data_IF_501656148670
#
_entry.id   IF_501656148670
#
_cell.length_a   1.000
_cell.length_b   1.000
_cell.length_c   1.000
_cell.angle_alpha   90.00
_cell.angle_beta   90.00
_cell.angle_gamma   90.00
#
_symmetry.space_group_name_H-M   'P 1'
#
loop_
_entity.id
_entity.type
_entity.pdbx_description
1 polymer ?
#
# COMPACT_ATOMS: atom_id res chain seq x y z
N UNK A 1 -5.04 -11.94 4.45
CA UNK A 1 -4.16 -12.17 6.07
C UNK A 1 -4.18 -10.61 6.52
N UNK A 2 -4.02 -10.86 7.85
CA UNK A 2 -4.19 -9.80 8.77
C UNK A 2 -3.30 -8.94 8.82
N UNK A 3 -2.76 -7.73 9.03
CA UNK A 3 -1.66 -6.91 9.52
C UNK A 3 -0.39 -7.42 10.19
N UNK A 4 -1.37 -7.72 11.13
CA UNK A 4 -0.16 -8.89 12.42
C UNK A 4 0.42 -10.25 11.68
N UNK A 5 -0.36 -10.97 11.31
CA UNK A 5 -0.34 -12.22 10.88
C UNK A 5 0.97 -11.85 9.84
N UNK A 6 0.81 -10.92 8.51
CA UNK A 6 1.36 -10.82 7.76
C UNK A 6 3.57 -9.99 8.14
N UNK A 7 2.78 -9.11 9.30
CA UNK A 7 3.93 -8.70 10.08
C UNK A 7 4.59 -9.76 10.63
N UNK A 8 4.17 -10.67 11.40
CA UNK A 8 5.01 -11.56 12.41
C UNK A 8 5.63 -13.24 11.02
N UNK A 9 5.42 -13.11 9.90
CA UNK A 9 5.62 -13.55 8.43
C UNK A 9 6.84 -12.99 8.17
N UNK A 10 6.75 -11.49 7.73
CA UNK A 10 7.44 -10.89 7.57
C UNK A 10 8.82 -10.44 8.60
N UNK A 11 8.48 -10.59 9.58
CA UNK A 11 9.58 -10.30 10.48
C UNK A 11 10.92 -12.03 10.57
N UNK A 12 10.08 -12.84 10.37
CA UNK A 12 10.62 -13.93 10.43
C UNK A 12 11.68 -14.69 8.88
N UNK A 13 11.36 -13.73 8.13
CA UNK A 13 12.04 -14.39 6.72
C UNK A 13 13.83 -14.45 7.14
N UNK A 14 14.51 -15.02 6.57
CA UNK A 14 15.58 -15.23 6.52
C UNK A 14 15.99 -14.28 5.17
N UNK A 15 17.53 -13.95 5.14
CA UNK A 15 18.23 -12.80 3.80
C UNK A 15 18.23 -13.51 2.56
N UNK A 16 17.64 -12.83 1.85
CA UNK A 16 17.06 -13.28 0.47
C UNK A 16 15.75 -14.06 0.52
N UNK A 17 15.57 -14.81 1.56
CA UNK A 17 14.18 -15.23 1.79
C UNK A 17 13.24 -14.33 1.01
N UNK A 18 12.76 -15.51 -0.11
CA UNK A 18 10.73 -14.87 -0.93
C UNK A 18 9.84 -15.02 -0.50
N UNK A 19 9.09 -14.84 -0.22
CA UNK A 19 7.99 -15.54 0.12
C UNK A 19 6.45 -14.81 -0.67
N UNK A 20 5.63 -15.62 -1.14
CA UNK A 20 4.06 -15.51 -2.16
C UNK A 20 3.56 -14.99 -0.58
N UNK A 21 2.92 -13.58 -0.61
CA UNK A 21 2.34 -13.48 0.59
C UNK A 21 0.70 -13.34 -0.18
N UNK A 22 0.22 -13.23 -1.83
CA UNK A 22 -0.75 -13.44 -2.18
C UNK A 22 -0.79 -13.76 -3.86
N UNK A 23 -1.97 -14.03 -4.14
CA UNK A 23 -1.97 -14.73 -5.81
C UNK A 23 -3.75 -13.74 -5.83
N UNK A 24 -3.64 -13.63 -6.47
CA UNK A 24 -5.15 -12.92 -7.42
C UNK A 24 -5.62 -14.32 -8.28
N UNK A 25 -6.79 -14.19 -8.44
CA UNK A 25 -7.44 -15.02 -9.44
C UNK A 25 -7.06 -15.16 -11.08
N UNK A 26 -5.92 -14.27 -11.19
CA UNK A 26 -5.61 -14.22 -13.12
C UNK A 26 -3.94 -14.74 -12.67
N UNK A 27 -4.34 -15.04 -11.39
CA UNK A 27 -2.08 -15.18 -11.42
C UNK A 27 -1.50 -14.24 -11.07
N UNK A 28 -2.05 -12.80 -10.74
CA UNK A 28 -0.72 -11.99 -10.35
C UNK A 28 -0.66 -12.69 -9.07
N UNK A 29 1.41 -12.57 -8.54
CA UNK A 29 1.29 -12.65 -6.86
C UNK A 29 1.58 -11.75 -6.43
N UNK A 30 1.82 -10.99 -5.49
CA UNK A 30 2.40 -10.07 -4.47
C UNK A 30 3.43 -11.12 -3.58
N UNK A 31 4.85 -10.44 -3.53
CA UNK A 31 5.86 -11.04 -2.74
C UNK A 31 6.32 -10.11 -1.93
N UNK A 32 7.17 -10.89 -0.95
CA UNK A 32 7.77 -9.85 0.03
C UNK A 32 9.00 -10.82 -0.27
N UNK A 33 10.43 -9.94 -0.14
CA UNK A 33 12.16 -10.18 -0.16
C UNK A 33 12.55 -9.69 0.70
N UNK A 34 13.13 -10.20 1.46
CA UNK A 34 13.97 -9.79 2.61
C UNK A 34 15.61 -9.01 1.94
N UNK A 35 15.41 -7.76 2.49
CA UNK A 35 16.94 -7.22 1.59
C UNK A 35 18.03 -7.50 2.02
N UNK A 36 18.10 -6.94 3.38
CA UNK A 36 19.09 -7.03 4.20
C UNK A 36 19.84 -5.47 4.69
N UNK A 37 19.17 -4.63 4.12
CA UNK A 37 19.20 -3.04 3.84
C UNK A 37 19.14 -2.19 5.30
N UNK A 38 18.22 -3.16 6.17
CA UNK A 38 18.20 -2.82 7.44
C UNK A 38 17.70 -4.34 8.40
N UNK A 39 17.63 -4.58 9.25
CA UNK A 39 17.56 -5.95 10.29
C UNK A 39 16.39 -6.47 9.63
N UNK A 40 15.15 -5.63 9.36
CA UNK A 40 14.02 -6.03 8.57
C UNK A 40 13.29 -5.66 8.04
N UNK A 41 14.29 -4.73 6.56
CA UNK A 41 13.89 -4.70 5.56
C UNK A 41 13.28 -5.39 4.67
N UNK A 42 12.24 -5.20 4.01
CA UNK A 42 12.09 -6.43 2.54
C UNK A 42 11.76 -5.17 1.64
N UNK A 43 11.77 -5.83 0.30
CA UNK A 43 11.23 -5.42 -0.70
C UNK A 43 9.80 -6.36 -1.49
N UNK A 44 8.52 -5.14 -1.58
CA UNK A 44 7.58 -5.67 -2.38
C UNK A 44 7.90 -6.28 -3.60
N UNK A 45 7.20 -7.27 -4.14
CA UNK A 45 7.58 -7.78 -5.34
C UNK A 45 6.02 -8.00 -5.78
N UNK A 46 6.02 -7.83 -7.28
CA UNK A 46 4.98 -8.02 -8.36
C UNK A 46 5.45 -9.12 -9.39
N UNK A 47 4.55 -10.33 -9.69
CA UNK A 47 4.81 -10.94 -10.55
C UNK A 47 3.60 -10.80 -11.49
N UNK A 48 3.04 -10.20 -12.33
CA UNK A 48 2.34 -10.57 -13.31
C UNK A 48 2.88 -11.34 -14.45
N UNK A 49 1.72 -12.48 -14.46
CA UNK A 49 2.05 -13.48 -15.52
C UNK A 49 2.27 -13.00 -17.19
N UNK A 50 3.48 -13.47 -17.61
CA UNK A 50 4.14 -13.24 -18.98
C UNK A 50 5.26 -12.03 -18.97
N UNK A 51 5.24 -11.62 -17.24
CA UNK A 51 5.93 -10.54 -17.31
C UNK A 51 7.53 -10.97 -15.96
N UNK A 52 8.62 -9.65 -16.01
CA UNK A 52 9.64 -10.05 -15.39
C UNK A 52 8.87 -9.46 -14.08
N UNK A 53 9.39 -10.07 -12.79
CA UNK A 53 9.01 -9.82 -11.56
C UNK A 53 9.42 -8.54 -11.40
N UNK A 54 9.06 -7.52 -11.00
CA UNK A 54 9.25 -5.89 -10.37
C UNK A 54 8.92 -5.91 -9.45
N UNK A 55 9.65 -4.53 -8.36
CA UNK A 55 9.36 -4.56 -7.20
C UNK A 55 8.83 -2.96 -7.37
N UNK A 56 7.27 -3.14 -7.07
CA UNK A 56 6.65 -1.44 -7.02
C UNK A 56 6.99 -0.70 -6.12
N UNK A 57 7.23 1.06 -5.80
CA UNK A 57 7.61 1.44 -4.70
C UNK A 57 5.53 2.07 -4.56
N UNK A 58 5.38 2.79 -3.20
CA UNK A 58 4.23 3.60 -2.74
C UNK A 58 4.19 4.68 -4.01
N UNK A 59 5.04 4.91 -5.23
CA UNK A 59 4.97 5.85 -6.26
C UNK A 59 3.69 5.57 -7.58
N UNK A 60 4.12 4.09 -7.93
CA UNK A 60 3.19 3.20 -8.68
C UNK A 60 1.67 3.01 -7.70
N UNK A 61 1.78 2.69 -6.59
CA UNK A 61 0.37 2.72 -5.93
C UNK A 61 -0.57 3.98 -5.89
N UNK A 62 0.49 5.26 -5.44
CA UNK A 62 -0.19 6.32 -5.61
C UNK A 62 -1.01 6.77 -7.01
N UNK A 63 -0.11 6.60 -7.86
CA UNK A 63 -0.53 6.69 -9.52
C UNK A 63 -1.86 6.09 -9.55
N UNK A 64 -1.79 4.58 -9.04
CA UNK A 64 -2.87 3.63 -9.47
C UNK A 64 -4.21 3.99 -9.03
N UNK A 65 -3.94 4.12 -8.45
CA UNK A 65 -5.03 4.89 -7.19
C UNK A 65 -5.55 5.94 -7.65
N UNK A 66 -4.73 6.95 -8.19
CA UNK A 66 -4.72 8.09 -9.11
C UNK A 66 -6.04 7.78 -10.12
N UNK A 67 -5.36 7.22 -10.47
CA UNK A 67 -6.00 6.52 -12.44
C UNK A 67 -7.40 5.74 -12.41
N UNK A 68 -7.76 5.16 -10.83
CA UNK A 68 -8.67 4.68 -10.94
C UNK A 68 -9.68 5.43 -10.35
N UNK A 69 -9.46 6.62 -9.45
CA UNK A 69 -10.37 7.49 -9.08
C UNK A 69 -10.77 8.53 -10.23
N UNK A 70 -9.47 8.67 -10.85
CA UNK A 70 -10.06 9.63 -12.61
C UNK A 70 -11.08 9.12 -13.24
N UNK A 71 -10.62 7.67 -13.25
CA UNK A 71 -11.92 6.67 -14.16
C UNK A 71 -12.79 6.73 -13.66
N UNK A 72 -13.23 5.78 -12.65
CA UNK A 72 -14.92 5.53 -11.46
C UNK A 72 -14.36 6.15 -10.43
N UNK A 73 -15.07 7.17 -10.47
CA UNK A 73 -15.27 8.18 -8.74
C UNK A 73 -16.08 7.91 -7.75
N UNK A 74 -17.13 7.06 -8.65
CA UNK A 74 -17.99 6.09 -7.51
C UNK A 74 -17.37 5.00 -6.99
N UNK A 75 -16.52 4.11 -8.06
CA UNK A 75 -16.62 2.59 -7.10
C UNK A 75 -15.09 2.71 -6.92
N UNK A 76 -14.25 3.99 -6.74
CA UNK A 76 -12.73 4.49 -6.08
C UNK A 76 -12.82 4.47 -4.34
N UNK A 77 -14.36 5.05 -4.06
CA UNK A 77 -14.74 5.43 -2.51
C UNK A 77 -14.37 3.93 -2.27
N UNK A 78 -15.23 3.12 -2.80
CA UNK A 78 -15.54 1.46 -2.05
C UNK A 78 -14.22 1.03 -1.66
N UNK A 79 -12.93 1.22 -2.60
CA UNK A 79 -11.95 1.10 -2.47
C UNK A 79 -10.49 1.59 -1.87
N UNK A 80 -11.27 2.83 -1.54
CA UNK A 80 -10.53 4.14 -0.42
C UNK A 80 -11.10 3.68 0.86
N UNK A 81 -12.28 3.29 0.97
CA UNK A 81 -12.93 2.77 2.39
C UNK A 81 -12.39 1.69 2.74
N UNK A 82 -12.17 0.53 2.07
CA UNK A 82 -11.27 -0.75 2.04
C UNK A 82 -9.74 -0.39 2.19
N UNK A 83 -9.18 0.80 1.75
CA UNK A 83 -7.47 0.94 2.32
C UNK A 83 -7.85 1.66 3.93
N UNK A 84 -8.51 2.37 3.99
CA UNK A 84 -9.25 2.67 5.32
C UNK A 84 -9.41 1.70 6.65
N UNK A 85 -10.01 0.71 5.93
CA UNK A 85 -10.16 -0.32 7.35
C UNK A 85 -8.43 -0.93 7.38
N UNK A 86 -7.80 -0.76 5.82
CA UNK A 86 -6.57 -2.37 6.02
C UNK A 86 -5.94 -1.13 6.93
N UNK A 87 -5.87 -0.10 6.54
CA UNK A 87 -5.32 0.95 7.82
C UNK A 87 -5.26 1.07 9.14
N UNK A 88 -6.44 0.47 9.34
CA UNK A 88 -7.10 0.15 10.96
C UNK A 88 -6.97 -1.15 11.06
N UNK A 89 -6.01 -1.86 10.47
CA UNK A 89 -5.47 -3.28 10.73
C UNK A 89 -6.16 -4.78 10.22
N UNK A 90 -7.63 -4.19 9.83
CA UNK A 90 -8.38 -5.50 8.97
C UNK A 90 -7.52 -6.38 8.00
N UNK A 91 -7.96 -7.41 7.84
CA UNK A 91 -7.82 -8.50 6.94
C UNK A 91 -7.84 -7.68 5.61
N UNK A 92 -7.25 -7.47 4.55
CA UNK A 92 -7.17 -7.29 3.11
C UNK A 92 -8.49 -8.11 2.08
N UNK A 93 -8.12 -9.60 2.72
CA UNK A 93 -9.01 -10.50 1.83
C UNK A 93 -9.88 -11.04 2.17
N UNK A 94 -10.83 -10.65 4.04
CA UNK A 94 -12.17 -10.31 4.15
C UNK A 94 -12.73 -9.50 3.64
N UNK A 95 -11.98 -8.66 2.50
CA UNK A 95 -12.76 -7.08 1.78
C UNK A 95 -12.65 -7.81 0.42
N UNK A 96 -12.16 -9.10 0.32
CA UNK A 96 -11.81 -9.38 -1.85
C UNK A 96 -13.45 -9.33 -2.08
N UNK A 97 -14.41 -9.76 -1.44
CA UNK A 97 -15.92 -9.32 -1.82
C UNK A 97 -16.09 -8.00 -2.37
N UNK A 98 -15.70 -7.42 -1.21
CA UNK A 98 -16.02 -5.68 -1.39
C UNK A 98 -15.25 -5.01 -2.08
N UNK A 99 -14.18 -5.59 -2.88
CA UNK A 99 -13.44 -4.83 -4.11
C UNK A 99 -12.96 -5.78 -5.06
N UNK A 100 -13.29 -7.01 -5.34
CA UNK A 100 -13.03 -7.53 -6.23
C UNK A 100 -14.29 -7.68 -7.51
N UNK A 101 -15.25 -6.89 -7.03
CA UNK A 101 -16.44 -6.61 -8.56
C UNK A 101 -15.92 -5.12 -8.78
N UNK A 102 -14.85 -4.58 -8.18
CA UNK A 102 -14.50 -3.28 -8.64
C UNK A 102 -13.79 -3.04 -10.04
N UNK A 103 -14.62 -2.24 -11.25
CA UNK A 103 -14.09 -2.42 -12.63
C UNK A 103 -13.63 -1.39 -12.94
N UNK A 104 -12.28 -1.11 -12.90
CA UNK A 104 -11.69 0.40 -13.88
C UNK A 104 -11.04 0.55 -14.95
N UNK A 105 -11.84 1.17 -15.44
CA UNK A 105 -11.00 1.54 -17.14
C UNK A 105 -9.64 1.81 -16.96
N UNK A 106 -9.02 2.90 -16.29
CA UNK A 106 -8.03 3.01 -16.05
C UNK A 106 -7.29 2.24 -14.68
N UNK A 107 -6.42 1.74 -15.20
CA UNK A 107 -5.53 0.69 -14.04
C UNK A 107 -4.35 0.21 -14.07
N UNK A 108 -3.27 0.09 -13.17
CA UNK A 108 -1.96 -0.56 -13.45
C UNK A 108 -1.97 -1.74 -12.87
N UNK A 109 -2.43 -2.21 -11.78
CA UNK A 109 -2.97 -3.28 -10.85
C UNK A 109 -4.40 -4.00 -10.74
N UNK A 110 -5.02 -5.05 -9.91
CA UNK A 110 -6.47 -4.92 -9.52
C UNK A 110 -6.09 -4.45 -7.68
N UNK A 111 -7.65 -4.24 -7.72
CA UNK A 111 -8.02 -3.64 -6.94
C UNK A 111 -7.52 -4.11 -5.70
N UNK A 112 -7.62 -5.36 -5.51
CA UNK A 112 -7.30 -6.42 -4.52
C UNK A 112 -6.09 -6.53 -4.08
N UNK A 113 -5.49 -6.53 -5.65
CA UNK A 113 -3.33 -6.68 -5.59
C UNK A 113 -3.43 -5.01 -4.93
N UNK A 114 -3.97 -3.77 -5.00
CA UNK A 114 -3.59 -2.83 -4.22
C UNK A 114 -4.05 -3.31 -3.02
N UNK A 115 -5.04 -3.73 -2.60
CA UNK A 115 -4.98 -3.19 -1.16
C UNK A 115 -4.14 -4.28 -0.25
N UNK A 116 -3.56 -5.65 -0.91
CA UNK A 116 -2.44 -6.60 -0.48
C UNK A 116 -1.08 -5.90 -0.30
N UNK A 117 -0.85 -5.30 -1.41
CA UNK A 117 0.94 -4.81 -1.33
C UNK A 117 0.48 -3.20 -0.61
N UNK A 118 -0.52 -2.44 -0.67
CA UNK A 118 -0.97 -1.19 0.25
C UNK A 118 -0.32 -1.90 1.62
N UNK A 119 -0.93 -2.87 2.37
CA UNK A 119 -0.58 -3.33 3.25
C UNK A 119 0.49 -4.10 3.96
N UNK A 120 1.74 -4.39 3.04
CA UNK A 120 2.95 -4.65 2.69
C UNK A 120 3.98 -3.35 3.33
N UNK A 121 3.51 -2.24 2.17
CA UNK A 121 4.03 -1.00 2.33
C UNK A 121 4.22 -0.35 3.51
N UNK A 122 2.34 -0.58 4.38
CA UNK A 122 2.01 0.18 5.68
C UNK A 122 3.11 -0.93 6.61
N UNK A 123 3.03 -1.85 6.82
CA UNK A 123 3.61 -3.04 7.38
C UNK A 123 5.57 -2.73 7.63
N UNK A 124 6.02 -1.88 6.32
CA UNK A 124 7.08 -1.90 5.95
C UNK A 124 7.64 -0.55 6.47
N UNK A 125 6.63 0.26 6.61
CA UNK A 125 6.73 1.64 7.39
C UNK A 125 6.23 1.60 9.13
N UNK A 126 6.05 0.77 9.77
CA UNK A 126 5.62 0.41 10.51
C UNK A 126 6.94 -0.43 11.58
N UNK A 127 7.26 -1.30 10.96
CA UNK A 127 8.69 -2.33 10.87
C UNK A 127 10.06 -1.12 10.97
N UNK A 128 10.38 -0.19 9.83
CA UNK A 128 11.15 0.64 9.84
C UNK A 128 11.31 1.89 10.41
N UNK A 129 10.68 2.32 11.29
CA UNK A 129 9.87 3.71 11.75
C UNK A 129 8.97 3.66 13.30
N UNK A 130 8.79 2.13 13.51
CA UNK A 130 7.92 2.21 14.91
C UNK A 130 8.90 2.34 15.86
N UNK A 131 8.73 1.53 17.08
CA UNK A 131 9.62 1.43 18.46
C UNK A 131 10.71 0.74 18.04
N UNK A 132 10.84 -0.30 17.39
CA UNK A 132 11.81 -0.79 17.27
C UNK A 132 12.56 -0.68 15.81
N UNK A 133 12.07 0.37 15.30
CA UNK A 133 12.88 0.89 14.04
C UNK A 133 14.27 1.80 14.10
N UNK A 134 15.22 1.83 13.60
CA UNK A 134 15.94 2.71 13.49
C UNK A 134 16.05 4.61 13.37
N UNK A 135 14.90 4.75 12.68
CA UNK A 135 14.33 5.93 12.61
C UNK A 135 12.96 6.42 13.27
N UNK A 136 12.74 7.39 14.06
CA UNK A 136 11.50 7.21 14.15
C UNK A 136 10.36 8.33 13.37
N UNK A 137 9.18 7.68 13.44
CA UNK A 137 8.21 8.25 12.35
C UNK A 137 7.74 9.84 13.18
N UNK A 138 7.30 10.81 12.89
CA UNK A 138 6.73 11.90 12.84
C UNK A 138 5.04 11.35 12.95
N UNK A 139 4.54 10.60 12.46
CA UNK A 139 3.45 9.88 12.58
C UNK A 139 2.90 8.41 13.41
N UNK A 140 2.08 8.54 14.11
CA UNK A 140 1.33 7.52 15.13
C UNK A 140 0.48 7.46 14.92
N UNK A 141 -0.13 5.97 14.22
CA UNK A 141 1.51 4.79 13.63
C UNK A 141 2.28 5.48 12.64
N UNK A 142 3.62 4.35 12.48
CA UNK A 142 4.26 5.19 11.14
C UNK A 142 3.46 4.81 10.27
N UNK A 143 2.92 4.14 10.01
CA UNK A 143 1.76 3.83 8.27
C UNK A 143 1.02 5.01 8.20
N UNK A 144 0.61 5.99 8.89
CA UNK A 144 0.31 7.38 8.77
C UNK A 144 1.03 8.34 7.69
N UNK A 145 2.14 7.90 7.18
CA UNK A 145 2.30 8.53 6.64
C UNK A 145 2.14 8.31 5.31
N UNK A 146 2.27 7.02 4.57
CA UNK A 146 1.95 6.42 3.94
C UNK A 146 0.83 6.77 3.03
N UNK A 147 -0.23 6.72 4.44
CA UNK A 147 -1.99 7.13 4.41
C UNK A 147 -2.67 8.17 4.19
N UNK A 148 -1.71 9.35 4.31
CA UNK A 148 -1.34 10.90 4.51
C UNK A 148 -1.58 11.02 2.64
N UNK A 149 -0.56 10.57 1.90
CA UNK A 149 -0.93 10.50 0.91
C UNK A 149 -1.71 9.68 0.04
N UNK A 150 -2.05 8.88 0.56
CA UNK A 150 -3.76 8.22 0.27
C UNK A 150 -4.57 9.06 -0.22
N UNK A 151 -4.96 9.79 1.37
CA UNK A 151 -6.05 10.29 1.70
C UNK A 151 -5.90 11.72 0.84
N UNK A 152 -5.01 12.21 0.64
CA UNK A 152 -4.15 13.37 -0.53
C UNK A 152 -4.56 13.17 -1.78
N UNK A 153 -4.74 11.71 -2.33
CA UNK A 153 -4.95 11.45 -3.52
C UNK A 153 -6.81 11.07 -3.61
N UNK A 154 -7.29 10.41 -3.06
CA UNK A 154 -8.54 10.34 -2.83
C UNK A 154 -9.16 11.26 -2.82
N UNK A 155 -8.98 12.82 -2.26
CA UNK A 155 -9.24 13.79 -2.16
C UNK A 155 -9.55 14.56 -3.10
N UNK A 156 -8.61 14.72 -4.41
CA UNK A 156 -8.99 14.82 -5.94
C UNK A 156 -8.65 16.00 -5.93
N UNK A 157 -8.24 16.79 -5.02
CA UNK A 157 -7.66 18.55 -4.93
C UNK A 157 -6.31 19.02 -5.65
N UNK A 158 -5.82 17.77 -5.46
CA UNK A 158 -4.44 18.39 -6.65
C UNK A 158 -4.10 17.73 -7.48
N UNK A 159 -3.09 18.07 -8.59
CA UNK A 159 -2.80 17.03 -9.56
C UNK A 159 -1.65 16.11 -8.87
N UNK A 160 -1.54 14.72 -10.08
CA UNK A 160 -0.64 13.81 -9.57
C UNK A 160 0.82 14.40 -9.40
N UNK A 161 1.27 15.36 -10.21
CA UNK A 161 2.36 15.37 -9.91
C UNK A 161 3.13 16.10 -9.48
N UNK A 162 2.07 17.00 -8.66
CA UNK A 162 2.49 17.47 -7.09
C UNK A 162 2.42 16.49 -6.05
N UNK A 163 1.51 15.45 -6.04
CA UNK A 163 1.68 14.32 -5.09
C UNK A 163 2.58 13.50 -5.00
N UNK A 164 3.17 12.92 -6.30
CA UNK A 164 4.33 12.26 -6.31
C UNK A 164 5.72 12.92 -6.48
N UNK A 165 5.80 14.45 -6.38
CA UNK A 165 7.15 15.26 -6.52
C UNK A 165 7.29 15.30 -4.93
N UNK A 166 6.20 14.89 -4.24
CA UNK A 166 6.12 15.68 -2.50
C UNK A 166 6.89 14.34 -2.10
N UNK A 167 6.09 12.88 -2.16
CA UNK A 167 5.89 11.56 -2.32
C UNK A 167 7.81 11.29 -2.35
N UNK A 168 8.44 11.61 -3.65
CA UNK A 168 9.56 11.01 -4.13
C UNK A 168 10.67 11.94 -3.43
N UNK A 169 10.25 13.29 -3.03
CA UNK A 169 10.83 14.40 -2.35
C UNK A 169 11.07 14.24 -0.60
N UNK A 170 10.25 12.95 0.17
CA UNK A 170 9.43 13.06 1.58
C UNK A 170 9.03 14.23 1.67
N UNK A 171 8.85 15.06 0.98
CA UNK A 171 7.79 16.02 1.77
C UNK A 171 6.68 15.62 2.65
N UNK A 172 6.02 16.19 3.30
CA UNK A 172 4.81 15.34 4.48
C UNK A 172 3.82 15.78 3.02
N UNK A 173 2.67 15.18 3.14
CA UNK A 173 1.21 15.87 2.51
C UNK A 173 0.36 16.87 3.54
N UNK A 174 0.06 17.83 2.87
CA UNK A 174 -0.49 18.95 3.70
C UNK A 174 -1.36 18.45 5.12
N UNK A 175 -0.80 18.94 6.28
CA UNK A 175 -1.65 18.64 7.12
C UNK A 175 -2.85 17.96 7.36
N UNK A 176 -3.81 18.28 6.88
CA UNK A 176 -5.75 18.10 6.54
C UNK A 176 -5.52 16.87 6.82
N UNK A 177 -4.65 16.08 5.80
CA UNK A 177 -4.79 14.45 5.23
C UNK A 177 -4.19 13.59 6.28
N UNK A 178 -3.15 14.36 7.61
CA UNK A 178 -2.88 13.50 8.41
C UNK A 178 -3.76 12.45 9.52
N UNK A 179 -4.60 12.87 9.71
CA UNK A 179 -6.14 12.51 9.99
C UNK A 179 -7.01 12.17 8.99
N UNK A 180 -7.77 11.50 9.61
CA UNK A 180 -8.92 10.55 9.10
C UNK A 180 -9.69 11.99 8.77
N UNK A 181 -10.98 12.42 7.93
CA UNK A 181 -11.84 13.15 7.72
C UNK A 181 -12.78 12.98 9.08
N UNK A 182 -12.89 13.92 10.31
CA UNK A 182 -13.84 14.42 11.15
C UNK A 182 -15.50 13.66 10.23
N UNK A 183 -15.90 13.03 10.60
CA UNK A 183 -17.31 12.41 10.26
C UNK A 183 -18.24 13.84 10.83
#
# INVERSE_FOLDING_TARGET
MDMVKASLILNRLEHGERKVMYTSPKGVQVTATQTGNLSRDFAVGLVIPGRPEFYPTHVRLLFDYYLKRLSEPRQVQRLFEAVGKVYAENDPEEMAQDVGDLTFTMQLDEAMVNLIYTQLLMIEQDLNYGPGGTKKSKYDPPRGFLMSFIRWVASGEDEIDKIITNAVRNWPPPVRFKDSPTE
#
